data_IF_352625006005
#
_entry.id   IF_352625006005
#
_cell.length_a   1.000
_cell.length_b   1.000
_cell.length_c   1.000
_cell.angle_alpha   90.00
_cell.angle_beta   90.00
_cell.angle_gamma   90.00
#
_symmetry.space_group_name_H-M   'P 1'
#
loop_
_entity.id
_entity.type
_entity.pdbx_description
1 polymer ?
#
# COMPACT_ATOMS: atom_id res chain seq x y z
N UNK A 1 10.41 -9.70 -13.17
CA UNK A 1 9.75 -8.71 -12.38
C UNK A 1 9.93 -7.26 -12.98
N UNK A 2 9.58 -6.97 -13.58
CA UNK A 2 9.59 -5.05 -14.31
C UNK A 2 10.07 -3.69 -12.80
N UNK A 3 10.75 -3.49 -12.71
CA UNK A 3 10.84 -2.65 -11.22
C UNK A 3 9.42 -1.42 -11.23
N UNK A 4 9.15 -1.52 -9.89
CA UNK A 4 7.86 -0.87 -9.75
C UNK A 4 8.28 0.25 -9.06
N UNK A 5 8.12 1.57 -9.81
CA UNK A 5 9.21 2.61 -9.18
C UNK A 5 8.38 4.29 -9.04
N UNK A 6 7.94 5.10 -7.84
CA UNK A 6 7.63 6.04 -7.90
C UNK A 6 8.47 7.26 -7.44
N UNK A 7 8.82 8.39 -8.53
CA UNK A 7 9.68 9.25 -7.80
C UNK A 7 10.72 8.91 -7.42
N UNK A 8 11.29 8.23 -7.84
CA UNK A 8 12.72 7.26 -7.87
C UNK A 8 13.00 6.69 -6.27
N UNK A 9 11.64 6.59 -5.72
CA UNK A 9 11.09 4.99 -4.36
C UNK A 9 10.71 3.83 -5.51
N UNK A 10 11.68 2.83 -4.79
CA UNK A 10 11.33 1.61 -5.46
C UNK A 10 10.73 0.49 -4.29
N UNK A 11 9.54 0.62 -5.07
CA UNK A 11 8.52 -0.14 -3.95
C UNK A 11 8.72 -1.46 -4.25
N UNK A 12 8.68 -2.61 -3.33
CA UNK A 12 8.18 -4.39 -3.11
C UNK A 12 7.07 -4.75 -2.82
N UNK A 13 6.74 -4.79 -4.22
CA UNK A 13 5.25 -4.98 -3.95
C UNK A 13 5.19 -6.55 -3.04
N UNK A 14 4.12 -6.67 -2.40
CA UNK A 14 3.86 -8.26 -1.84
C UNK A 14 3.06 -9.02 -3.04
N UNK A 15 3.43 -10.39 -3.19
CA UNK A 15 2.73 -11.05 -3.87
C UNK A 15 1.63 -11.60 -3.23
N UNK A 16 0.31 -11.57 -3.92
CA UNK A 16 -0.72 -12.36 -3.20
C UNK A 16 -0.65 -13.07 -4.53
N UNK A 17 -1.86 -14.37 -3.83
CA UNK A 17 -2.56 -15.67 -5.14
C UNK A 17 -3.22 -15.25 -5.90
N UNK A 18 -3.85 -13.68 -6.16
CA UNK A 18 -4.81 -13.49 -7.26
C UNK A 18 -4.23 -12.72 -8.19
N UNK A 19 -2.70 -12.76 -8.85
CA UNK A 19 -2.24 -11.69 -10.07
C UNK A 19 -2.33 -10.46 -9.63
N UNK A 20 -2.74 -9.84 -8.34
CA UNK A 20 -3.07 -8.14 -8.22
C UNK A 20 -1.51 -7.44 -7.86
N UNK A 21 -0.99 -6.71 -8.25
CA UNK A 21 0.27 -5.96 -7.28
C UNK A 21 -0.35 -5.41 -6.18
N UNK A 22 0.14 -5.40 -5.20
CA UNK A 22 -0.22 -4.95 -3.08
C UNK A 22 0.53 -3.96 -3.18
N UNK A 23 1.10 -3.29 -2.44
CA UNK A 23 1.95 -2.30 -2.12
C UNK A 23 1.09 -1.73 -0.21
N UNK A 24 2.06 -1.73 0.75
CA UNK A 24 1.95 -1.30 2.06
C UNK A 24 1.75 0.30 1.66
N UNK A 25 0.88 -0.15 3.01
CA UNK A 25 0.47 1.82 3.09
C UNK A 25 1.88 2.27 3.45
N UNK A 26 2.43 1.95 4.48
CA UNK A 26 3.89 2.64 4.97
C UNK A 26 4.91 2.96 3.29
N UNK A 27 4.45 1.85 2.62
CA UNK A 27 5.67 2.31 1.26
C UNK A 27 5.16 3.87 0.76
N UNK A 28 3.64 3.41 0.26
CA UNK A 28 3.03 4.23 -0.23
C UNK A 28 2.73 5.40 0.39
N UNK A 29 2.59 5.69 1.71
CA UNK A 29 3.05 6.48 2.78
C UNK A 29 4.28 7.37 2.20
N UNK A 30 5.66 7.09 2.19
CA UNK A 30 6.85 7.40 1.75
C UNK A 30 6.81 7.53 0.33
N UNK A 31 6.40 7.22 -0.43
CA UNK A 31 6.72 7.51 -2.09
C UNK A 31 5.43 8.47 -2.20
N UNK A 32 4.35 9.03 -1.33
CA UNK A 32 3.58 10.29 -1.66
C UNK A 32 4.58 11.38 -0.92
N UNK A 33 5.52 10.82 -0.05
CA UNK A 33 6.05 12.06 0.58
C UNK A 33 5.61 12.66 1.88
N UNK A 34 5.00 11.45 2.87
CA UNK A 34 4.17 11.68 3.59
C UNK A 34 5.34 11.48 5.17
N UNK A 35 5.13 12.78 5.75
CA UNK A 35 6.08 12.93 6.80
C UNK A 35 6.01 12.02 8.00
N UNK A 36 4.43 10.97 7.66
CA UNK A 36 4.28 9.82 8.72
C UNK A 36 4.31 8.24 7.79
N UNK A 37 4.30 7.53 8.37
CA UNK A 37 3.93 6.29 7.59
C UNK A 37 2.88 5.83 7.79
N UNK A 38 2.02 5.99 8.71
CA UNK A 38 0.74 5.66 9.02
C UNK A 38 -0.11 6.50 8.33
N UNK A 39 0.09 7.74 7.30
CA UNK A 39 -0.53 8.50 7.30
C UNK A 39 -1.63 7.99 6.09
N UNK A 40 -1.55 6.91 4.93
CA UNK A 40 -2.43 6.31 4.46
C UNK A 40 -3.51 5.63 4.89
N UNK A 41 -2.75 4.63 5.88
CA UNK A 41 -3.42 3.79 6.55
C UNK A 41 -4.72 4.80 7.49
N UNK A 42 -4.25 5.66 7.90
CA UNK A 42 -5.45 6.88 9.12
C UNK A 42 -6.28 7.58 7.75
N UNK A 43 -6.46 7.74 6.09
CA UNK A 43 -6.60 7.98 5.52
C UNK A 43 -8.37 6.75 5.11
N UNK A 44 -7.71 5.73 5.56
CA UNK A 44 -8.45 4.82 4.72
C UNK A 44 -9.30 4.61 5.67
N UNK A 45 -9.04 4.54 7.33
CA UNK A 45 -10.12 4.23 8.57
C UNK A 45 -11.12 5.21 8.28
N UNK A 46 -10.14 6.65 7.68
CA UNK A 46 -11.66 7.48 7.48
C UNK A 46 -12.59 7.50 6.07
N UNK A 47 -12.32 6.28 5.64
CA UNK A 47 -13.06 6.59 4.31
C UNK A 47 -13.30 4.55 3.80
N UNK A 48 -13.36 4.00 4.98
CA UNK A 48 -12.87 2.75 4.67
C UNK A 48 -14.08 2.12 4.18
N UNK A 49 -15.26 2.57 3.70
CA UNK A 49 -16.77 2.26 3.23
C UNK A 49 -16.36 2.45 1.68
N UNK A 50 -15.42 3.64 1.03
CA UNK A 50 -14.96 3.53 -0.36
C UNK A 50 -14.00 2.53 -0.66
N UNK A 51 -13.85 1.35 0.20
CA UNK A 51 -13.03 0.36 -0.32
C UNK A 51 -13.91 -1.46 -0.29
N UNK A 52 -13.01 -1.88 -1.28
CA UNK A 52 -13.97 -3.49 -1.16
C UNK A 52 -12.83 -3.95 -0.65
N UNK A 53 -12.79 -5.60 -0.55
CA UNK A 53 -11.78 -6.44 -0.08
C UNK A 53 -10.69 -6.81 -1.13
N UNK A 54 -10.90 -6.70 -2.44
CA UNK A 54 -9.74 -6.84 -3.36
C UNK A 54 -9.66 -5.39 -3.44
N UNK A 55 -9.20 -4.42 -3.06
CA UNK A 55 -8.41 -3.43 -2.70
C UNK A 55 -7.78 -3.39 -1.62
N UNK A 56 -8.11 -3.32 -0.54
CA UNK A 56 -7.62 -3.73 0.34
C UNK A 56 -7.47 -4.54 1.21
N UNK A 57 -6.56 -5.19 2.37
CA UNK A 57 -6.14 -6.40 2.98
C UNK A 57 -5.67 -5.35 4.31
N UNK A 58 -5.66 -6.47 5.62
CA UNK A 58 -5.03 -6.44 6.65
C UNK A 58 -4.12 -7.64 6.31
N UNK A 59 -2.70 -7.38 6.96
CA UNK A 59 -1.58 -8.42 6.68
C UNK A 59 -0.87 -8.31 7.80
N UNK A 60 -0.93 -9.83 8.78
CA UNK A 60 -0.04 -9.79 9.97
C UNK A 60 1.34 -10.20 9.36
N UNK A 61 1.99 -8.93 9.89
CA UNK A 61 3.52 -9.12 9.60
C UNK A 61 4.10 -10.15 10.91
N UNK A 62 4.33 -11.57 10.45
CA UNK A 62 4.96 -12.54 11.33
C UNK A 62 6.07 -12.02 12.35
#
# INVERSE_FOLDING_TARGET
MSNLIFQTIQFHPLQQNDGQIWITSSELAQALGYAREDSVSRIYDRNSDEFTSDMTQVIDNP
#
